data_IF_637769502511
#
_entry.id   IF_637769502511
#
_cell.length_a   1.000
_cell.length_b   1.000
_cell.length_c   1.000
_cell.angle_alpha   90.00
_cell.angle_beta   90.00
_cell.angle_gamma   90.00
#
_symmetry.space_group_name_H-M   'P 1'
#
loop_
_entity.id
_entity.type
_entity.pdbx_description
1 polymer ?
#
# COMPACT_ATOMS: atom_id res chain seq x y z
N UNK A 1 4.31 -12.80 14.68
CA UNK A 1 4.10 -12.33 13.67
C UNK A 1 5.08 -11.18 13.06
N UNK A 2 5.20 -9.95 14.03
CA UNK A 2 5.41 -8.64 13.51
C UNK A 2 7.37 -9.70 13.11
N UNK A 3 7.43 -9.90 14.14
CA UNK A 3 9.16 -10.44 13.88
C UNK A 3 9.77 -10.84 12.82
N UNK A 4 8.82 -11.91 12.08
CA UNK A 4 8.58 -12.26 10.37
C UNK A 4 8.61 -11.31 9.20
N UNK A 5 7.70 -10.54 9.57
CA UNK A 5 6.91 -9.35 8.39
C UNK A 5 7.65 -8.16 8.52
N UNK A 6 7.89 -8.16 9.18
CA UNK A 6 9.00 -6.47 9.57
C UNK A 6 9.96 -6.23 9.40
N UNK A 7 10.98 -7.49 9.18
CA UNK A 7 12.42 -7.36 8.84
C UNK A 7 12.19 -7.20 7.18
N UNK A 8 11.40 -8.35 6.65
CA UNK A 8 11.22 -8.28 5.10
C UNK A 8 10.92 -7.24 4.92
N UNK A 9 9.62 -6.15 5.53
CA UNK A 9 9.01 -5.19 4.85
C UNK A 9 10.03 -3.98 4.73
N UNK A 10 11.08 -3.90 6.28
CA UNK A 10 11.91 -3.00 5.93
C UNK A 10 12.85 -3.01 4.66
N UNK A 11 13.33 -4.31 4.71
CA UNK A 11 14.26 -4.66 3.81
C UNK A 11 13.76 -4.08 2.57
N UNK A 12 12.57 -4.62 1.99
CA UNK A 12 12.11 -4.42 0.45
C UNK A 12 11.72 -2.75 0.45
N UNK A 13 11.85 -1.99 1.52
CA UNK A 13 11.55 -0.71 1.41
C UNK A 13 12.68 0.15 1.04
N UNK A 14 13.91 -0.65 1.58
CA UNK A 14 15.25 -0.23 1.37
C UNK A 14 15.81 -0.70 0.06
N UNK A 15 15.69 -1.41 -0.24
CA UNK A 15 16.10 -1.74 -1.90
C UNK A 15 14.93 -1.08 -2.76
N UNK A 16 13.99 -0.68 -2.40
CA UNK A 16 13.24 -0.56 -3.35
C UNK A 16 13.55 1.44 -3.82
N UNK A 17 14.05 1.78 -2.26
CA UNK A 17 14.16 3.36 -2.56
C UNK A 17 15.95 3.80 -2.65
N UNK A 18 16.66 2.64 -2.50
CA UNK A 18 18.23 2.46 -3.24
C UNK A 18 17.80 2.33 -4.51
N UNK A 19 17.06 1.46 -5.50
CA UNK A 19 16.50 1.74 -6.68
C UNK A 19 16.80 3.18 -7.62
N UNK A 20 15.60 4.01 -6.71
CA UNK A 20 14.76 5.02 -7.19
C UNK A 20 16.01 6.18 -7.04
N UNK A 21 16.94 6.06 -5.94
CA UNK A 21 17.87 6.93 -5.80
C UNK A 21 19.09 6.75 -6.89
N UNK A 22 19.23 5.24 -7.27
CA UNK A 22 20.15 5.53 -8.82
C UNK A 22 19.58 6.07 -9.84
N UNK A 23 18.64 5.75 -9.78
CA UNK A 23 17.98 6.57 -10.88
C UNK A 23 17.66 8.01 -11.23
N UNK A 24 18.40 8.71 -10.25
CA UNK A 24 18.09 10.59 -10.18
C UNK A 24 19.20 11.02 -11.07
N UNK A 25 19.33 12.06 -11.67
CA UNK A 25 20.07 12.50 -12.54
C UNK A 25 21.09 13.58 -12.05
N UNK A 26 21.21 13.34 -10.79
CA UNK A 26 21.68 14.53 -9.72
C UNK A 26 22.24 13.60 -8.47
N UNK A 27 23.35 13.80 -7.60
CA UNK A 27 23.39 13.77 -6.41
C UNK A 27 22.23 14.46 -5.62
N UNK A 28 22.16 15.47 -5.81
CA UNK A 28 20.95 16.76 -4.93
C UNK A 28 19.38 15.32 -5.23
N UNK A 29 19.16 15.01 -6.09
CA UNK A 29 18.15 14.61 -6.18
C UNK A 29 17.87 13.12 -6.02
N UNK A 30 19.35 12.74 -6.00
CA UNK A 30 19.38 11.62 -4.91
C UNK A 30 19.17 11.14 -3.36
N UNK A 31 19.65 12.38 -3.30
CA UNK A 31 19.66 13.10 -1.36
C UNK A 31 18.40 12.84 -1.22
N UNK A 32 17.53 14.05 -1.73
CA UNK A 32 16.09 14.03 -1.44
C UNK A 32 15.00 12.85 -1.75
N UNK A 33 15.29 12.20 -2.65
CA UNK A 33 14.72 10.69 -2.73
C UNK A 33 15.16 9.96 -1.37
N UNK A 34 16.26 9.60 -1.27
CA UNK A 34 16.70 8.79 -0.07
C UNK A 34 16.03 9.13 1.53
N UNK A 35 15.40 11.19 1.92
CA UNK A 35 15.18 11.66 2.75
C UNK A 35 13.43 11.20 2.69
N UNK A 36 12.65 11.39 1.35
CA UNK A 36 11.36 10.97 1.02
C UNK A 36 11.29 9.57 1.10
N UNK A 37 11.87 8.59 1.55
CA UNK A 37 11.52 7.03 1.68
C UNK A 37 10.35 6.42 2.49
N UNK A 38 9.58 5.61 2.25
CA UNK A 38 8.15 5.21 2.66
C UNK A 38 9.10 5.14 4.47
N UNK A 39 8.48 5.08 5.25
CA UNK A 39 8.33 4.33 6.59
C UNK A 39 7.11 3.59 7.21
N UNK A 40 7.49 3.26 8.00
CA UNK A 40 6.67 1.92 8.59
C UNK A 40 6.29 2.53 9.97
N UNK A 41 5.15 2.91 10.37
CA UNK A 41 4.13 3.08 11.37
C UNK A 41 3.80 2.29 12.46
N UNK A 42 3.73 1.40 12.80
CA UNK A 42 3.34 0.61 13.40
C UNK A 42 2.39 0.70 14.86
N UNK A 43 1.08 0.24 15.02
CA UNK A 43 0.15 0.65 15.53
C UNK A 43 -0.29 -0.58 16.64
N UNK A 44 -0.57 -0.95 17.44
CA UNK A 44 -0.58 -1.80 18.14
C UNK A 44 -2.22 -1.80 18.83
N UNK A 45 -3.15 -0.55 18.69
CA UNK A 45 -4.48 -0.48 19.31
C UNK A 45 -4.97 0.06 18.27
N UNK A 46 -6.49 -0.21 18.23
CA UNK A 46 -7.48 0.39 17.06
C UNK A 46 -7.19 2.10 17.72
N UNK A 47 -7.23 2.55 18.55
CA UNK A 47 -7.28 4.20 18.73
C UNK A 47 -5.71 4.49 18.67
N UNK A 48 -4.58 3.92 18.64
CA UNK A 48 -3.13 4.24 18.15
C UNK A 48 -2.88 4.90 16.75
N UNK A 49 -3.86 3.54 16.00
CA UNK A 49 -4.14 3.24 14.43
C UNK A 49 -4.98 4.43 13.74
N UNK A 50 -6.35 4.81 14.73
CA UNK A 50 -6.51 5.90 14.34
C UNK A 50 -5.96 7.32 13.91
N UNK A 51 -5.04 7.30 15.50
CA UNK A 51 -4.40 8.24 15.68
C UNK A 51 -3.44 9.03 15.04
N UNK A 52 -2.35 7.66 14.37
CA UNK A 52 -1.82 7.90 12.93
C UNK A 52 -2.04 8.40 11.63
N UNK A 53 -3.16 7.17 11.48
CA UNK A 53 -3.89 7.75 10.56
C UNK A 53 -4.76 9.34 10.23
N UNK A 54 -5.12 9.74 11.13
CA UNK A 54 -5.53 11.29 11.40
C UNK A 54 -4.08 12.13 11.31
N UNK A 55 -2.87 11.86 11.87
CA UNK A 55 -2.17 12.86 11.68
C UNK A 55 -1.11 12.29 10.46
N UNK A 56 -1.73 11.24 9.82
CA UNK A 56 -0.49 11.15 8.83
C UNK A 56 -1.54 10.73 7.18
N UNK A 57 -2.35 10.90 7.45
CA UNK A 57 -3.75 11.12 6.22
C UNK A 57 -3.27 10.96 4.62
N UNK A 58 -3.03 12.31 4.60
CA UNK A 58 -2.17 12.68 3.44
C UNK A 58 -0.64 12.31 2.33
N UNK A 59 -0.42 11.37 3.64
CA UNK A 59 1.43 10.87 3.47
C UNK A 59 1.09 9.49 3.41
N UNK A 60 -0.71 8.58 3.81
CA UNK A 60 -0.42 7.19 3.81
C UNK A 60 -0.13 6.70 2.58
N UNK A 61 1.05 5.67 2.19
CA UNK A 61 0.73 5.20 1.04
C UNK A 61 0.03 3.83 1.14
N UNK A 62 0.14 3.41 2.53
CA UNK A 62 -1.64 2.13 2.16
C UNK A 62 -1.10 1.59 4.26
N UNK A 63 -2.33 0.44 3.80
CA UNK A 63 -2.42 0.11 5.64
C UNK A 63 -2.57 -1.41 5.68
N UNK A 64 -1.51 -1.88 6.32
CA UNK A 64 -1.59 -3.65 6.45
C UNK A 64 -2.33 -3.82 8.27
N UNK A 65 -3.28 -4.24 8.14
CA UNK A 65 -3.90 -4.59 9.23
C UNK A 65 -4.22 -6.14 9.68
N UNK A 66 -4.09 -6.89 11.07
CA UNK A 66 -4.10 -7.78 11.61
C UNK A 66 -5.86 -7.84 11.70
N UNK A 67 -6.38 -8.95 11.56
CA UNK A 67 -8.18 -9.14 11.92
C UNK A 67 -8.23 -8.54 13.68
N UNK A 68 -7.30 -8.58 14.25
CA UNK A 68 -7.70 -9.05 15.73
C UNK A 68 -6.77 -8.13 16.91
N UNK A 69 -6.76 -7.05 17.39
CA UNK A 69 -6.29 -6.79 18.23
C UNK A 69 -7.00 -5.90 19.29
N UNK A 70 -6.60 -5.10 20.36
CA UNK A 70 -7.36 -4.47 21.11
C UNK A 70 -8.16 -3.32 20.54
N UNK A 71 -9.19 -2.89 21.03
CA UNK A 71 -10.24 -1.86 20.75
C UNK A 71 -10.74 -1.40 21.83
N UNK A 72 -10.29 -0.06 22.29
CA UNK A 72 -11.27 0.58 23.96
C UNK A 72 -11.16 -0.70 24.94
N UNK A 73 -9.74 -0.77 24.96
CA UNK A 73 -9.17 -1.79 25.87
C UNK A 73 -9.04 -3.40 25.69
N UNK A 74 -9.99 -3.81 25.05
CA UNK A 74 -10.52 -5.03 24.70
C UNK A 74 -10.31 -5.70 23.71
N UNK A 75 -9.79 -7.23 23.73
CA UNK A 75 -8.99 -7.76 22.22
C UNK A 75 -10.61 -7.97 21.87
N UNK A 76 -10.78 -7.00 20.31
CA UNK A 76 -12.15 -6.93 19.81
C UNK A 76 -11.79 -8.27 18.51
N UNK A 77 -12.21 -8.93 18.11
CA UNK A 77 -12.03 -10.03 17.19
C UNK A 77 -12.24 -9.90 15.64
N UNK A 78 -12.32 -8.50 15.52
CA UNK A 78 -13.01 -7.69 14.12
C UNK A 78 -12.18 -6.12 14.07
N UNK A 79 -11.52 -6.11 14.82
CA UNK A 79 -10.95 -4.82 15.34
C UNK A 79 -10.38 -4.37 13.81
N UNK A 80 -9.55 -4.91 12.93
CA UNK A 80 -8.90 -4.70 11.89
C UNK A 80 -9.99 -4.41 10.41
N UNK A 81 -11.28 -5.22 10.70
CA UNK A 81 -12.13 -4.99 9.94
C UNK A 81 -13.00 -3.73 9.99
N UNK A 82 -12.88 -3.49 11.46
CA UNK A 82 -13.92 -2.23 11.70
C UNK A 82 -12.90 -0.70 11.12
N UNK A 83 -11.29 -1.24 11.55
CA UNK A 83 -10.68 -0.17 11.34
C UNK A 83 -10.15 0.04 9.81
N UNK A 84 -9.88 -0.87 8.39
CA UNK A 84 -10.14 -1.01 7.83
C UNK A 84 -11.09 0.07 6.99
N UNK A 85 -12.40 -0.30 7.21
CA UNK A 85 -13.72 0.09 6.90
C UNK A 85 -13.70 1.67 7.09
N UNK A 86 -13.68 1.92 8.38
CA UNK A 86 -13.52 3.41 8.78
C UNK A 86 -12.34 4.61 7.78
N UNK A 87 -11.45 3.42 7.67
CA UNK A 87 -10.26 4.38 6.43
C UNK A 87 -11.01 4.54 5.09
N UNK A 88 -11.52 3.35 5.54
CA UNK A 88 -11.92 3.21 3.57
C UNK A 88 -13.56 4.22 3.58
N UNK A 89 -14.20 4.54 4.32
CA UNK A 89 -15.22 5.87 4.53
C UNK A 89 -14.28 7.04 4.36
N UNK A 90 -13.41 7.64 4.67
CA UNK A 90 -12.91 8.74 4.70
C UNK A 90 -11.84 8.47 3.22
N UNK A 91 -10.87 7.57 3.08
CA UNK A 91 -10.17 7.59 2.10
C UNK A 91 -10.81 6.13 1.19
N UNK A 92 -11.28 6.77 -0.31
CA UNK A 92 -11.92 5.31 -0.92
C UNK A 92 -10.64 5.16 -1.91
N UNK A 93 -9.30 5.98 -1.91
CA UNK A 93 -8.32 5.16 -2.71
C UNK A 93 -7.02 4.69 -1.68
N UNK A 94 -6.98 5.29 -1.06
CA UNK A 94 -5.88 4.12 0.35
C UNK A 94 -5.93 2.94 0.07
N UNK A 95 -5.37 2.17 -0.49
CA UNK A 95 -4.60 0.82 -0.72
C UNK A 95 -4.73 0.04 1.23
N UNK A 96 -5.91 -0.87 1.00
CA UNK A 96 -6.01 -1.87 2.52
C UNK A 96 -5.82 -3.09 2.10
N UNK A 97 -4.96 -3.80 3.17
CA UNK A 97 -4.56 -4.64 3.12
C UNK A 97 -4.77 -5.52 4.53
N UNK A 98 -5.75 -6.38 4.61
CA UNK A 98 -6.02 -7.46 5.40
C UNK A 98 -5.24 -8.29 5.54
N UNK A 99 -4.56 -8.88 6.92
CA UNK A 99 -3.63 -10.08 6.98
C UNK A 99 -4.58 -11.42 7.86
N UNK A 100 -4.84 -12.20 8.05
CA UNK A 100 -5.12 -13.60 8.49
C UNK A 100 -4.34 -15.00 8.06
N UNK A 101 -4.28 -15.45 9.28
CA UNK A 101 -4.16 -16.95 9.28
C UNK A 101 -5.45 -17.78 9.11
N UNK A 102 -6.84 -17.30 9.03
CA UNK A 102 -8.15 -17.47 8.98
C UNK A 102 -8.58 -17.52 7.99
N UNK A 103 -8.50 -18.33 6.75
CA UNK A 103 -8.81 -18.23 5.51
C UNK A 103 -10.53 -17.63 5.01
N UNK A 104 -11.41 -17.76 6.16
CA UNK A 104 -12.79 -17.74 6.11
C UNK A 104 -12.52 -15.98 5.84
N UNK A 105 -11.30 -15.05 6.48
CA UNK A 105 -11.82 -13.70 6.68
C UNK A 105 -10.99 -13.25 5.14
N UNK A 106 -11.19 -14.33 4.29
CA UNK A 106 -10.73 -14.04 2.84
C UNK A 106 -12.24 -12.85 2.43
N UNK A 107 -13.13 -14.25 2.17
CA UNK A 107 -14.23 -13.31 1.84
C UNK A 107 -14.77 -12.27 2.17
N UNK A 108 -14.72 -11.99 3.74
CA UNK A 108 -14.95 -10.37 4.15
C UNK A 108 -13.96 -9.54 3.79
N UNK A 109 -12.78 -9.72 3.36
CA UNK A 109 -12.07 -8.39 3.08
C UNK A 109 -12.46 -8.20 1.84
N UNK A 110 -12.70 -9.32 0.78
CA UNK A 110 -12.87 -9.24 -0.47
C UNK A 110 -15.07 -8.18 -0.89
N UNK A 111 -15.20 -8.60 0.22
CA UNK A 111 -16.78 -8.07 0.17
C UNK A 111 -16.48 -6.51 0.46
N UNK A 112 -15.59 -6.38 1.22
CA UNK A 112 -15.35 -4.74 1.79
C UNK A 112 -14.20 -4.06 0.65
N UNK A 113 -14.13 -5.10 0.31
CA UNK A 113 -13.19 -4.16 -1.12
C UNK A 113 -11.22 -4.12 -0.58
N UNK A 114 -11.33 -4.83 0.19
CA UNK A 114 -9.81 -5.04 0.84
C UNK A 114 -8.97 -6.02 0.51
N UNK A 115 -7.56 -6.09 0.30
CA UNK A 115 -6.76 -6.89 -0.39
C UNK A 115 -6.78 -7.77 0.77
N UNK A 116 -6.37 -9.40 0.48
CA UNK A 116 -5.97 -10.63 1.65
C UNK A 116 -4.65 -10.86 1.44
N UNK A 117 -4.18 -10.91 2.67
CA UNK A 117 -2.76 -11.92 3.27
C UNK A 117 -2.87 -12.97 3.63
N UNK A 118 -2.48 -14.04 3.07
CA UNK A 118 -2.78 -15.39 4.22
C UNK A 118 -1.74 -15.36 4.85
N UNK A 119 -1.54 -15.49 6.03
CA UNK A 119 -0.61 -15.40 7.08
C UNK A 119 0.41 -17.07 6.97
N UNK A 120 -0.59 -17.83 6.98
CA UNK A 120 -0.13 -18.93 6.87
C UNK A 120 0.75 -19.78 5.03
N UNK A 121 0.58 -18.72 4.27
CA UNK A 121 1.09 -19.19 3.20
C UNK A 121 2.31 -18.69 2.84
N UNK A 122 3.15 -19.94 2.75
CA UNK A 122 4.43 -19.81 1.37
C UNK A 122 4.84 -18.94 0.97
N UNK A 123 3.77 -18.36 0.35
CA UNK A 123 4.26 -16.81 -0.54
C UNK A 123 3.47 -15.66 -0.17
N UNK A 124 3.32 -15.67 1.20
CA UNK A 124 2.91 -14.80 1.93
C UNK A 124 3.63 -13.04 1.84
N UNK A 125 5.28 -12.85 2.41
CA UNK A 125 6.19 -12.01 1.97
C UNK A 125 6.00 -11.56 -0.20
N UNK A 126 5.61 -12.48 -1.09
CA UNK A 126 5.75 -12.52 -2.57
C UNK A 126 4.19 -11.35 -2.51
N UNK A 127 3.15 -12.09 -2.35
CA UNK A 127 2.08 -11.72 -2.26
C UNK A 127 2.04 -10.44 -1.55
N UNK A 128 1.91 -9.67 -0.10
CA UNK A 128 2.90 -8.73 -0.42
C UNK A 128 3.20 -7.59 -0.93
N UNK A 129 4.42 -8.23 -1.28
CA UNK A 129 5.55 -7.39 -2.01
C UNK A 129 4.94 -7.01 -3.45
N UNK A 130 3.81 -7.84 -4.18
CA UNK A 130 3.15 -7.89 -5.28
C UNK A 130 1.83 -6.98 -5.23
N UNK A 131 1.20 -6.55 -4.08
CA UNK A 131 0.68 -5.62 -3.05
C UNK A 131 1.34 -4.07 -3.31
N UNK A 132 1.99 -3.98 -2.74
CA UNK A 132 3.03 -3.09 -3.04
C UNK A 132 3.31 -2.51 -3.78
N UNK A 133 4.03 -3.18 -4.67
CA UNK A 133 3.98 -2.52 -6.34
C UNK A 133 2.80 -2.41 -7.07
N UNK A 134 1.86 -3.23 -6.49
CA UNK A 134 0.75 -2.18 -7.45
C UNK A 134 -0.01 -1.59 -7.28
N UNK A 135 -0.30 -1.32 -5.75
CA UNK A 135 -0.96 -0.48 -4.90
C UNK A 135 -0.86 0.55 -4.19
N UNK A 136 0.59 0.38 -3.86
CA UNK A 136 1.31 1.30 -3.20
C UNK A 136 2.48 2.06 -3.49
N UNK A 137 2.75 1.86 -4.75
CA UNK A 137 3.78 3.17 -5.65
C UNK A 137 5.21 2.73 -5.32
N UNK A 138 5.14 1.20 -5.40
CA UNK A 138 6.26 0.28 -5.00
C UNK A 138 7.16 -0.13 -6.26
N UNK A 139 5.94 0.16 -7.26
CA UNK A 139 6.55 -0.36 -8.83
C UNK A 139 6.33 0.07 -9.92
N UNK A 140 6.07 -0.06 -11.16
CA UNK A 140 5.76 0.43 -12.12
C UNK A 140 4.55 1.65 -12.04
N UNK A 141 4.09 2.68 -12.63
CA UNK A 141 3.02 3.68 -13.31
C UNK A 141 2.31 2.43 -13.53
N UNK A 142 0.71 2.14 -13.34
CA UNK A 142 0.38 1.33 -14.04
C UNK A 142 -1.13 2.40 -14.15
N UNK A 143 -1.27 2.57 -15.36
CA UNK A 143 -2.44 3.52 -15.89
C UNK A 143 -3.42 2.88 -16.05
N UNK A 144 -4.63 3.21 -15.40
CA UNK A 144 -6.00 2.31 -15.59
C UNK A 144 -7.26 3.03 -16.20
N UNK A 145 -7.85 2.10 -16.92
CA UNK A 145 -9.39 2.68 -17.50
C UNK A 145 -10.41 3.04 -15.94
N UNK A 146 -10.54 4.06 -16.03
CA UNK A 146 -11.16 4.51 -15.43
C UNK A 146 -12.72 3.94 -14.30
N UNK A 147 -12.69 3.57 -15.90
CA UNK A 147 -14.67 2.54 -16.01
C UNK A 147 -14.80 0.93 -15.78
N UNK A 148 -12.97 0.52 -16.73
CA UNK A 148 -13.66 -0.97 -16.89
C UNK A 148 -12.09 -1.51 -15.66
N UNK A 149 -11.52 -1.02 -15.08
CA UNK A 149 -10.14 -0.53 -14.32
C UNK A 149 -8.87 -1.54 -14.83
N UNK A 150 -9.41 -2.12 -16.03
CA UNK A 150 -8.41 -2.63 -16.81
C UNK A 150 -6.86 -1.46 -17.20
N UNK A 151 -5.98 -2.46 -17.40
CA UNK A 151 -4.52 -1.24 -17.64
C UNK A 151 -4.73 -0.99 -18.89
N UNK A 152 -4.45 -0.24 -18.92
CA UNK A 152 -3.97 0.80 -20.22
C UNK A 152 -2.54 1.18 -20.98
N UNK A 153 -1.75 1.78 -19.38
CA UNK A 153 -0.33 1.62 -19.83
C UNK A 153 0.23 0.89 -18.43
N UNK A 154 1.63 0.74 -18.58
CA UNK A 154 2.31 0.46 -17.99
C UNK A 154 4.02 1.27 -17.98
N UNK A 155 4.21 1.97 -17.11
CA UNK A 155 5.39 2.82 -17.10
C UNK A 155 6.52 2.94 -15.55
N UNK A 156 7.74 2.34 -16.09
CA UNK A 156 8.65 1.36 -15.22
C UNK A 156 9.59 2.94 -14.84
N UNK A 157 9.60 3.86 -15.42
CA UNK A 157 10.63 4.68 -15.10
C UNK A 157 10.18 5.85 -15.55
N UNK A 158 10.81 7.02 -15.20
CA UNK A 158 10.23 8.93 -15.42
C UNK A 158 10.31 8.84 -17.02
N UNK A 159 11.58 8.64 -17.50
CA UNK A 159 12.29 8.67 -19.19
C UNK A 159 10.93 7.84 -19.59
N UNK A 160 11.23 6.20 -19.71
CA UNK A 160 9.54 6.40 -20.36
C UNK A 160 8.20 6.81 -20.10
N UNK A 161 7.69 7.45 -19.12
CA UNK A 161 6.72 8.08 -18.69
C UNK A 161 6.82 9.45 -19.62
N UNK A 162 7.96 10.00 -19.74
CA UNK A 162 8.26 11.28 -20.49
C UNK A 162 8.02 11.07 -21.95
N UNK A 163 8.51 9.47 -22.16
CA UNK A 163 8.41 9.57 -23.80
C UNK A 163 6.98 9.17 -24.10
N UNK A 164 6.34 8.72 -23.36
CA UNK A 164 4.60 8.23 -23.63
C UNK A 164 3.44 9.13 -23.45
N UNK A 165 3.85 9.85 -22.04
CA UNK A 165 2.87 10.59 -21.89
C UNK A 165 1.68 11.02 -22.63
N UNK A 166 2.23 11.76 -23.76
CA UNK A 166 0.75 11.68 -24.49
C UNK A 166 0.01 10.51 -25.41
N UNK A 167 0.47 9.14 -25.56
CA UNK A 167 0.04 8.20 -25.42
C UNK A 167 -1.22 7.54 -24.61
N UNK A 168 -0.57 8.03 -23.21
CA UNK A 168 -1.82 7.87 -22.61
C UNK A 168 -3.02 8.35 -22.37
N UNK A 169 -4.34 7.35 -22.54
CA UNK A 169 -5.36 8.14 -22.52
C UNK A 169 -5.74 9.18 -21.48
N UNK A 170 -5.93 10.22 -22.30
CA UNK A 170 -6.35 11.25 -21.20
C UNK A 170 -7.36 11.34 -19.48
N UNK A 171 -8.51 9.82 -19.90
CA UNK A 171 -9.46 9.87 -19.14
C UNK A 171 -8.98 9.31 -17.95
N UNK A 172 -7.76 8.30 -18.56
CA UNK A 172 -6.97 7.46 -17.71
C UNK A 172 -5.71 7.89 -16.97
N UNK A 173 -5.21 9.32 -17.48
CA UNK A 173 -4.42 10.13 -16.80
C UNK A 173 -4.92 10.94 -15.37
N UNK A 174 -6.35 11.42 -15.66
CA UNK A 174 -6.78 12.31 -15.18
C UNK A 174 -7.57 11.71 -13.84
N UNK A 175 -7.80 10.27 -13.75
CA UNK A 175 -8.05 9.37 -13.32
C UNK A 175 -6.70 9.06 -12.12
N UNK A 176 -5.76 9.37 -12.36
CA UNK A 176 -4.73 8.93 -11.51
C UNK A 176 -4.13 10.30 -11.24
N UNK A 177 -4.43 11.31 -11.38
CA UNK A 177 -3.47 12.72 -10.86
C UNK A 177 -4.84 13.18 -9.86
N UNK A 178 -6.37 13.29 -10.56
CA UNK A 178 -7.48 13.96 -8.84
C UNK A 178 -7.40 12.93 -7.93
#
# INVERSE_FOLDING_TARGET
FYSSILPNLYSYILVHSKRISTEALNSQAAALRMRGRPKVVLARTYEEAMEYYDKYADNILGVISDVRFPKDGVKDPEAGIKLLREIRRRDEFVPLILESSETNNREKAEKEGFRFVDKNSKKMNIDLRHLMEEHMGFGDFIFRDPKTRKEVARIASLKQLQDNIFNIPYDSMLFHIS
#
